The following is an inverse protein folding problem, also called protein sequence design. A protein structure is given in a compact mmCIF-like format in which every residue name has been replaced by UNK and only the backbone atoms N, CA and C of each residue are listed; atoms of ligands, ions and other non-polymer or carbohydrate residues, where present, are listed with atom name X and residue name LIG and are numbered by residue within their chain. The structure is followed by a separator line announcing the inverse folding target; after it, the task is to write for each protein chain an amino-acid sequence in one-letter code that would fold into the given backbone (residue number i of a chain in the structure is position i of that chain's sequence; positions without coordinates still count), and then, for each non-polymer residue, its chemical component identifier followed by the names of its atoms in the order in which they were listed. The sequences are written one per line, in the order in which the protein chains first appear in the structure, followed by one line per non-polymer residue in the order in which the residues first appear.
data_IF_720980547775
#
_entry.id   IF_720980547775
#
_cell.length_a   1.000
_cell.length_b   1.000
_cell.length_c   1.000
_cell.angle_alpha   90.00
_cell.angle_beta   90.00
_cell.angle_gamma   90.00
#
_symmetry.space_group_name_H-M   'P 1'
#
loop_
_entity.id
_entity.type
_entity.pdbx_description
1 polymer ?
#
# COMPACT_ATOMS: atom_id res chain seq x y z
N UNK A 1 -68.17 -6.61 -13.73
CA UNK A 1 -69.08 -6.86 -15.16
C UNK A 1 -67.97 -7.56 -16.11
N UNK A 2 -68.64 -8.66 -16.47
CA UNK A 2 -68.13 -9.90 -17.81
C UNK A 2 -66.64 -10.44 -16.81
N UNK A 3 -67.02 -11.94 -16.49
CA UNK A 3 -67.55 -12.94 -16.91
C UNK A 3 -67.05 -13.68 -18.06
N UNK A 4 -66.79 -15.18 -17.48
CA UNK A 4 -66.13 -16.46 -18.02
C UNK A 4 -65.81 -16.39 -19.95
N UNK A 5 -64.71 -17.39 -20.05
CA UNK A 5 -65.22 -18.55 -20.59
C UNK A 5 -64.08 -19.14 -20.90
N UNK A 6 -64.51 -20.91 -21.03
CA UNK A 6 -64.01 -21.95 -20.28
C UNK A 6 -64.24 -22.73 -21.86
N UNK A 7 -63.51 -23.50 -22.28
CA UNK A 7 -63.78 -24.54 -23.36
C UNK A 7 -62.13 -24.78 -23.84
N UNK A 8 -61.78 -26.20 -23.76
CA UNK A 8 -62.60 -27.24 -24.26
C UNK A 8 -62.24 -28.50 -25.04
N UNK A 9 -61.51 -29.32 -24.70
CA UNK A 9 -61.24 -30.96 -25.52
C UNK A 9 -59.50 -31.11 -25.26
N UNK A 10 -59.46 -32.30 -25.16
CA UNK A 10 -60.31 -33.28 -25.50
C UNK A 10 -59.15 -34.76 -25.80
N UNK A 11 -59.83 -36.28 -25.06
CA UNK A 11 -59.01 -37.14 -25.41
C UNK A 11 -57.48 -38.04 -24.60
N UNK A 12 -57.32 -38.90 -24.25
CA UNK A 12 -58.46 -40.48 -24.90
C UNK A 12 -57.22 -41.39 -24.13
N UNK A 13 -57.50 -42.05 -23.23
CA UNK A 13 -57.63 -43.86 -23.31
C UNK A 13 -56.57 -44.13 -22.57
N UNK A 14 -56.52 -45.09 -21.96
CA UNK A 14 -55.51 -46.25 -22.04
C UNK A 14 -55.57 -47.08 -20.34
N UNK A 15 -56.34 -48.49 -20.42
CA UNK A 15 -56.97 -48.88 -19.28
C UNK A 15 -55.39 -49.62 -18.38
N UNK A 16 -55.91 -50.11 -17.54
CA UNK A 16 -54.96 -50.88 -16.69
C UNK A 16 -55.55 -50.77 -14.80
N UNK A 17 -56.41 -51.67 -14.73
CA UNK A 17 -56.91 -52.75 -13.52
C UNK A 17 -55.84 -52.88 -12.91
N UNK A 18 -55.48 -52.71 -11.67
CA UNK A 18 -54.72 -53.33 -10.42
C UNK A 18 -55.18 -52.86 -9.22
N UNK A 19 -56.21 -53.99 -9.18
CA UNK A 19 -56.92 -54.00 -7.48
C UNK A 19 -55.61 -53.77 -6.56
N UNK A 20 -55.76 -52.75 -5.61
CA UNK A 20 -54.62 -52.80 -4.37
C UNK A 20 -55.55 -52.07 -3.38
N UNK A 21 -56.24 -52.83 -2.34
CA UNK A 21 -56.73 -52.33 -1.19
C UNK A 21 -55.82 -50.75 -0.79
N UNK A 22 -56.83 -49.93 -0.54
CA UNK A 22 -56.07 -49.08 0.47
C UNK A 22 -55.76 -49.26 1.79
N UNK A 23 -54.55 -49.38 2.28
CA UNK A 23 -53.75 -49.59 3.51
C UNK A 23 -54.66 -48.13 4.56
N UNK A 24 -55.54 -48.26 5.24
CA UNK A 24 -55.88 -47.17 6.04
C UNK A 24 -54.39 -46.57 7.18
N UNK A 25 -53.70 -46.38 6.82
CA UNK A 25 -52.54 -45.65 7.14
C UNK A 25 -52.82 -44.03 7.28
N UNK A 26 -52.85 -43.32 8.26
CA UNK A 26 -52.73 -41.87 8.17
C UNK A 26 -51.25 -41.74 8.05
N UNK A 27 -51.46 -40.24 6.93
CA UNK A 27 -49.94 -40.20 6.54
C UNK A 27 -49.17 -39.30 7.90
N UNK A 28 -48.11 -39.45 7.45
CA UNK A 28 -47.32 -39.09 9.28
C UNK A 28 -47.55 -37.48 9.36
N UNK A 29 -48.15 -37.05 10.65
CA UNK A 29 -48.41 -36.31 10.45
C UNK A 29 -46.86 -35.29 10.60
N UNK A 30 -47.22 -34.87 10.02
CA UNK A 30 -45.85 -33.84 9.65
C UNK A 30 -46.00 -33.07 11.28
N UNK A 31 -44.78 -33.08 12.06
CA UNK A 31 -45.22 -32.74 13.78
C UNK A 31 -44.41 -30.96 13.08
N UNK A 32 -45.85 -30.73 13.32
CA UNK A 32 -45.65 -28.59 13.42
C UNK A 32 -44.42 -28.44 14.12
N UNK A 33 -43.50 -27.66 13.43
CA UNK A 33 -41.89 -27.94 13.63
C UNK A 33 -42.71 -26.56 14.86
N UNK A 34 -42.61 -26.87 16.26
CA UNK A 34 -43.21 -25.38 17.34
C UNK A 34 -41.91 -24.46 17.25
N UNK A 35 -42.51 -23.12 16.99
CA UNK A 35 -41.69 -22.00 16.53
C UNK A 35 -41.22 -21.80 18.24
N UNK A 36 -39.73 -21.43 18.08
CA UNK A 36 -40.03 -20.72 19.41
C UNK A 36 -40.80 -20.03 20.52
N UNK A 37 -40.89 -20.03 21.62
CA UNK A 37 -41.80 -19.36 22.20
C UNK A 37 -41.84 -17.82 21.76
N UNK A 38 -40.40 -17.50 21.75
CA UNK A 38 -40.52 -15.64 21.41
C UNK A 38 -41.14 -15.44 19.91
N UNK A 39 -40.58 -16.66 19.07
CA UNK A 39 -40.99 -15.84 17.80
C UNK A 39 -42.70 -16.03 17.13
N UNK A 40 -43.16 -17.19 18.30
CA UNK A 40 -44.31 -16.92 18.23
C UNK A 40 -45.21 -15.97 19.04
N UNK A 41 -44.65 -15.10 20.14
CA UNK A 41 -44.71 -14.16 20.82
C UNK A 41 -44.58 -12.96 19.72
N UNK A 42 -43.78 -12.70 18.80
CA UNK A 42 -43.41 -11.73 18.09
C UNK A 42 -44.21 -11.96 16.47
N UNK A 43 -44.97 -12.95 16.83
CA UNK A 43 -46.02 -13.41 15.08
C UNK A 43 -47.22 -12.80 15.98
N UNK A 44 -47.40 -13.08 17.26
CA UNK A 44 -48.72 -12.52 18.03
C UNK A 44 -48.95 -11.07 18.52
N UNK A 45 -47.78 -10.65 18.20
CA UNK A 45 -47.50 -8.63 18.27
C UNK A 45 -47.63 -8.58 17.26
N UNK A 46 -47.55 -8.70 15.91
CA UNK A 46 -47.57 -7.96 14.94
C UNK A 46 -49.00 -8.94 14.08
N UNK A 47 -49.71 -9.67 14.42
CA UNK A 47 -50.88 -9.82 13.78
C UNK A 47 -51.97 -9.60 14.79
N UNK A 48 -51.84 -8.34 15.63
CA UNK A 48 -52.90 -8.07 16.63
C UNK A 48 -54.09 -7.66 15.55
N UNK A 49 -55.53 -8.08 15.27
CA UNK A 49 -56.67 -7.63 14.73
C UNK A 49 -56.83 -6.13 15.33
N UNK A 50 -57.36 -5.32 14.30
CA UNK A 50 -57.70 -3.44 14.74
C UNK A 50 -56.72 -2.78 14.97
N UNK A 51 -54.81 -2.91 14.93
CA UNK A 51 -54.14 -2.41 15.15
C UNK A 51 -53.49 -1.90 13.46
N UNK A 52 -53.42 -0.88 13.14
CA UNK A 52 -53.49 -0.50 11.62
C UNK A 52 -52.00 -0.35 11.95
N UNK A 53 -51.45 0.58 13.15
CA UNK A 53 -49.70 1.06 13.22
C UNK A 53 -48.76 -1.00 13.17
N UNK A 54 -49.76 -1.46 13.70
CA UNK A 54 -48.92 -2.82 13.97
C UNK A 54 -49.09 -3.60 12.41
N UNK A 55 -50.37 -3.35 11.68
CA UNK A 55 -50.13 -3.72 10.62
C UNK A 55 -49.04 -3.36 9.65
N UNK A 56 -49.24 -2.16 9.40
CA UNK A 56 -47.85 -1.34 8.77
C UNK A 56 -47.18 -1.97 9.31
N UNK A 57 -46.66 -1.72 10.72
CA UNK A 57 -44.99 -2.11 10.92
C UNK A 57 -44.90 -3.77 10.55
N UNK A 58 -45.42 -4.71 10.43
CA UNK A 58 -45.36 -5.78 9.69
C UNK A 58 -45.06 -6.00 8.42
N UNK A 59 -46.01 -5.05 7.40
CA UNK A 59 -45.82 -5.12 6.15
C UNK A 59 -44.69 -4.30 5.64
N UNK A 60 -44.36 -3.17 6.22
CA UNK A 60 -43.39 -2.34 6.00
C UNK A 60 -41.93 -2.76 6.30
N UNK A 61 -41.74 -4.07 7.19
CA UNK A 61 -40.53 -4.12 7.87
C UNK A 61 -40.29 -5.87 7.62
N UNK A 62 -38.77 -6.27 7.77
CA UNK A 62 -38.64 -7.63 7.80
C UNK A 62 -38.70 -8.04 9.26
N UNK A 63 -39.30 -8.65 9.79
CA UNK A 63 -38.56 -8.91 11.05
C UNK A 63 -38.22 -10.43 11.59
N UNK A 64 -36.85 -10.16 12.39
CA UNK A 64 -36.70 -11.42 13.04
C UNK A 64 -36.04 -11.23 14.22
N UNK A 65 -36.27 -12.43 15.17
CA UNK A 65 -36.39 -12.53 16.56
C UNK A 65 -35.27 -13.24 16.57
N UNK A 66 -34.11 -12.67 17.20
CA UNK A 66 -32.74 -13.24 18.01
C UNK A 66 -33.04 -13.03 19.52
N UNK A 67 -32.68 -13.59 20.08
CA UNK A 67 -31.93 -14.29 21.55
C UNK A 67 -30.90 -14.01 21.95
N UNK A 68 -29.99 -13.24 22.71
CA UNK A 68 -29.48 -13.15 23.37
C UNK A 68 -29.17 -13.23 25.24
N UNK A 69 -28.63 -13.84 25.50
CA UNK A 69 -28.69 -14.47 26.91
C UNK A 69 -28.07 -13.02 27.55
N UNK A 70 -28.21 -13.48 28.92
CA UNK A 70 -27.57 -12.14 29.94
C UNK A 70 -25.52 -12.52 29.45
N UNK A 71 -25.34 -11.37 29.96
CA UNK A 71 -23.84 -10.70 29.22
C UNK A 71 -22.95 -11.54 30.23
N UNK A 72 -23.16 -11.24 31.71
CA UNK A 72 -22.79 -12.12 32.48
C UNK A 72 -23.29 -12.55 33.17
N UNK A 73 -22.86 -13.80 34.16
CA UNK A 73 -23.65 -14.85 35.18
C UNK A 73 -23.33 -13.79 36.39
N UNK A 74 -22.15 -13.07 36.59
CA UNK A 74 -22.07 -12.59 37.96
C UNK A 74 -23.24 -10.70 37.75
N UNK A 75 -23.82 -10.48 38.24
CA UNK A 75 -24.30 -8.99 38.80
C UNK A 75 -23.70 -7.88 39.25
N UNK A 76 -22.39 -8.28 39.99
CA UNK A 76 -21.41 -7.30 40.98
C UNK A 76 -20.79 -7.04 39.29
N UNK A 77 -20.65 -7.77 38.17
CA UNK A 77 -19.96 -6.99 36.69
C UNK A 77 -21.07 -5.83 36.41
N UNK A 78 -21.49 -5.97 36.53
CA UNK A 78 -22.55 -5.21 35.55
C UNK A 78 -22.52 -3.83 35.10
N UNK A 79 -22.05 -2.75 36.34
CA UNK A 79 -21.44 -1.35 36.19
C UNK A 79 -20.33 -1.71 35.50
N UNK A 80 -19.36 -2.10 34.76
CA UNK A 80 -18.32 -2.59 34.30
C UNK A 80 -18.46 -3.38 33.10
N UNK A 81 -19.26 -3.38 32.37
CA UNK A 81 -19.54 -4.75 30.70
C UNK A 81 -18.95 -3.93 29.88
N UNK A 82 -18.87 -2.47 29.77
CA UNK A 82 -18.13 -1.65 28.78
C UNK A 82 -16.49 -2.27 28.54
N UNK A 83 -16.26 -2.61 29.79
CA UNK A 83 -14.62 -2.69 29.85
C UNK A 83 -14.48 -4.34 29.44
N UNK A 84 -14.90 -5.19 30.05
CA UNK A 84 -14.87 -6.40 30.12
C UNK A 84 -14.63 -7.03 29.18
N UNK A 85 -13.44 -7.91 28.99
CA UNK A 85 -12.96 -8.56 27.83
C UNK A 85 -13.94 -10.09 27.28
N UNK A 86 -13.99 -10.01 25.89
CA UNK A 86 -15.14 -11.20 25.47
C UNK A 86 -14.74 -12.72 26.68
N UNK A 87 -13.83 -12.85 27.25
CA UNK A 87 -13.47 -14.65 28.17
C UNK A 87 -14.43 -13.98 29.12
N UNK A 88 -14.47 -13.02 29.99
CA UNK A 88 -14.87 -12.46 30.84
C UNK A 88 -16.66 -12.55 30.71
N UNK A 89 -17.20 -12.66 29.83
CA UNK A 89 -18.41 -12.41 29.51
C UNK A 89 -18.76 -14.01 29.21
N UNK A 90 -19.81 -14.47 29.57
CA UNK A 90 -20.82 -15.63 29.11
C UNK A 90 -20.64 -16.11 28.24
N UNK A 91 -19.75 -17.62 27.63
CA UNK A 91 -19.86 -18.34 26.27
C UNK A 91 -20.86 -18.15 25.56
N UNK A 92 -22.51 -18.33 26.07
CA UNK A 92 -23.63 -18.27 25.58
C UNK A 92 -23.99 -16.69 24.91
N UNK A 93 -23.55 -15.40 25.71
CA UNK A 93 -23.38 -14.36 25.24
C UNK A 93 -23.02 -14.38 24.39
N UNK A 94 -21.56 -14.62 24.01
CA UNK A 94 -20.77 -14.27 22.90
C UNK A 94 -20.94 -15.29 21.74
N UNK A 95 -21.46 -16.00 21.90
CA UNK A 95 -21.65 -16.90 20.65
C UNK A 95 -23.15 -16.40 20.21
N UNK A 96 -24.24 -15.91 21.15
CA UNK A 96 -25.29 -15.29 20.57
C UNK A 96 -24.95 -13.87 19.61
N UNK A 97 -24.28 -13.33 20.51
CA UNK A 97 -24.18 -11.81 19.85
C UNK A 97 -23.01 -12.14 18.63
N UNK A 98 -21.85 -12.99 18.71
CA UNK A 98 -21.84 -13.57 17.08
C UNK A 98 -21.71 -13.50 16.05
N UNK A 99 -23.28 -14.60 16.34
CA UNK A 99 -24.65 -14.65 15.79
C UNK A 99 -25.17 -14.04 14.70
N UNK A 100 -25.89 -13.28 15.83
CA UNK A 100 -26.67 -12.07 15.55
C UNK A 100 -25.48 -10.95 14.65
N UNK A 101 -24.40 -10.42 15.11
CA UNK A 101 -23.47 -10.50 14.41
C UNK A 101 -23.40 -10.80 12.64
N UNK A 102 -23.25 -12.05 12.35
CA UNK A 102 -22.89 -12.59 11.58
C UNK A 102 -24.47 -12.65 10.46
N UNK A 103 -25.56 -12.64 10.94
CA UNK A 103 -27.02 -12.58 10.66
C UNK A 103 -27.26 -10.96 10.09
N UNK A 104 -26.55 -10.18 10.81
CA UNK A 104 -26.45 -8.25 9.92
C UNK A 104 -25.73 -8.29 8.97
N UNK A 105 -24.88 -8.86 9.03
CA UNK A 105 -23.42 -8.71 7.58
C UNK A 105 -24.15 -9.50 6.98
N UNK A 106 -25.02 -10.56 7.01
CA UNK A 106 -25.31 -11.38 5.14
C UNK A 106 -26.09 -10.80 5.14
N UNK A 107 -27.35 -9.96 5.74
CA UNK A 107 -28.35 -8.52 5.01
C UNK A 107 -28.03 -7.37 4.63
N UNK A 108 -26.73 -6.57 4.83
CA UNK A 108 -26.21 -6.03 4.76
C UNK A 108 -25.85 -5.69 2.85
N UNK A 109 -25.71 -6.80 2.29
CA UNK A 109 -24.94 -6.99 0.92
C UNK A 109 -26.15 -6.41 0.08
N UNK A 110 -27.17 -7.35 0.33
CA UNK A 110 -28.81 -7.08 0.07
C UNK A 110 -29.48 -5.56 0.46
N UNK A 111 -28.93 -5.04 1.15
CA UNK A 111 -28.92 -3.42 1.43
C UNK A 111 -29.23 -2.54 0.12
N UNK A 112 -29.79 -1.83 0.05
CA UNK A 112 -29.75 -0.78 -0.94
C UNK A 112 -28.72 0.56 -0.40
N UNK A 113 -27.16 0.76 -0.87
CA UNK A 113 -26.46 1.63 0.11
C UNK A 113 -27.24 2.89 -0.42
N UNK A 114 -27.48 3.93 0.71
CA UNK A 114 -27.89 4.83 0.73
C UNK A 114 -26.40 6.25 0.38
N UNK A 115 -26.33 6.63 -0.13
CA UNK A 115 -24.96 7.68 -0.14
C UNK A 115 -25.11 9.01 0.84
N UNK A 116 -24.28 9.12 1.35
CA UNK A 116 -23.82 10.13 2.33
C UNK A 116 -24.66 11.13 2.22
N UNK A 117 -25.04 11.80 1.05
CA UNK A 117 -25.68 13.61 0.74
C UNK A 117 -26.97 13.07 0.59
N UNK A 118 -27.82 11.88 0.25
CA UNK A 118 -29.23 11.00 0.57
C UNK A 118 -29.16 11.30 1.80
N UNK A 119 -28.35 10.74 2.29
CA UNK A 119 -28.66 10.72 4.15
C UNK A 119 -28.83 11.70 4.48
N UNK A 120 -28.19 12.78 4.40
CA UNK A 120 -27.76 13.80 5.07
C UNK A 120 -29.44 14.83 4.32
N UNK A 121 -29.75 14.90 3.28
CA UNK A 121 -30.85 15.37 2.81
C UNK A 121 -32.07 14.53 3.31
N UNK A 122 -32.26 13.33 3.82
CA UNK A 122 -33.20 12.85 4.42
C UNK A 122 -33.00 13.10 5.86
N UNK A 123 -32.26 13.01 6.34
CA UNK A 123 -31.99 13.68 7.69
C UNK A 123 -32.62 15.24 8.13
N UNK A 124 -32.40 15.66 7.29
CA UNK A 124 -32.70 17.64 7.47
C UNK A 124 -34.31 17.32 7.08
N UNK A 125 -34.87 16.89 6.29
CA UNK A 125 -36.26 16.64 6.07
C UNK A 125 -37.18 15.64 6.88
N UNK A 126 -36.65 15.08 7.87
CA UNK A 126 -37.30 14.51 8.81
C UNK A 126 -37.05 15.58 10.02
N UNK A 127 -36.43 15.86 10.53
CA UNK A 127 -35.86 16.99 11.08
C UNK A 127 -36.83 18.23 10.87
N UNK A 128 -36.56 18.63 9.68
CA UNK A 128 -37.65 19.42 9.94
C UNK A 128 -39.15 19.25 9.68
N UNK A 129 -39.56 17.90 9.44
CA UNK A 129 -40.63 17.37 9.71
C UNK A 129 -41.03 17.43 11.49
N UNK A 130 -40.20 16.92 11.73
CA UNK A 130 -40.29 17.02 13.80
C UNK A 130 -40.09 18.00 13.98
N UNK A 131 -39.73 19.06 13.74
CA UNK A 131 -39.37 20.42 14.19
C UNK A 131 -40.74 21.70 13.86
N UNK A 132 -41.42 20.93 12.99
CA UNK A 132 -42.69 22.26 12.05
C UNK A 132 -43.71 21.08 12.16
N UNK A 133 -43.89 20.03 12.54
CA UNK A 133 -44.88 19.43 12.13
C UNK A 133 -45.79 19.31 10.97
N UNK A 134 -44.68 20.04 9.99
CA UNK A 134 -45.23 20.21 8.46
C UNK A 134 -44.33 19.47 7.57
N UNK A 135 -45.10 18.89 6.18
CA UNK A 135 -44.17 18.55 5.40
C UNK A 135 -44.09 19.75 4.29
N UNK A 136 -42.62 19.78 4.35
CA UNK A 136 -42.42 21.05 2.72
C UNK A 136 -41.93 20.75 1.71
N UNK A 137 -42.44 20.60 0.81
CA UNK A 137 -42.60 19.70 -0.66
C UNK A 137 -41.73 20.19 -1.19
N UNK A 138 -40.61 21.14 -0.89
CA UNK A 138 -39.28 22.10 -1.15
C UNK A 138 -37.96 20.93 -0.76
N UNK A 139 -38.36 20.74 0.64
CA UNK A 139 -37.15 19.30 1.15
C UNK A 139 -37.50 17.77 0.58
N UNK A 140 -38.84 17.52 0.25
CA UNK A 140 -38.95 16.38 -0.37
C UNK A 140 -38.46 16.16 -1.52
N UNK A 141 -38.76 17.58 -2.71
CA UNK A 141 -37.70 17.70 -3.49
C UNK A 141 -36.54 17.10 -4.02
N UNK A 142 -35.65 17.88 -2.81
CA UNK A 142 -34.45 18.19 -2.36
C UNK A 142 -33.94 16.77 -2.14
N UNK A 143 -34.78 15.96 -1.20
CA UNK A 143 -33.83 14.62 -0.88
C UNK A 143 -34.23 14.02 -2.07
N UNK A 144 -35.38 13.90 -3.19
CA UNK A 144 -34.93 12.91 -4.57
C UNK A 144 -34.68 13.44 -5.66
N UNK A 145 -34.12 14.68 -5.95
CA UNK A 145 -32.87 15.16 -6.21
C UNK A 145 -32.00 14.83 -5.92
N UNK A 146 -31.63 14.68 -5.15
CA UNK A 146 -30.11 13.66 -4.56
C UNK A 146 -30.21 12.71 -4.43
N UNK A 147 -31.00 11.90 -4.21
CA UNK A 147 -31.21 10.48 -4.39
C UNK A 147 -31.35 9.84 -5.65
N UNK A 148 -31.57 10.42 -6.66
CA UNK A 148 -31.42 10.49 -8.22
C UNK A 148 -30.21 10.78 -8.63
N UNK A 149 -29.82 11.56 -8.15
CA UNK A 149 -28.11 12.19 -8.60
C UNK A 149 -27.15 11.45 -8.40
N UNK A 150 -27.33 10.96 -6.72
CA UNK A 150 -26.38 9.54 -5.78
C UNK A 150 -26.85 8.31 -6.69
N UNK A 151 -27.69 7.99 -6.93
CA UNK A 151 -27.97 6.77 -7.61
C UNK A 151 -27.53 6.54 -9.26
N UNK A 152 -27.47 7.38 -10.39
CA UNK A 152 -26.88 7.86 -11.49
C UNK A 152 -24.96 8.00 -11.14
N UNK A 153 -24.57 8.63 -10.61
CA UNK A 153 -23.09 8.62 -9.60
C UNK A 153 -23.12 7.16 -9.40
N UNK A 154 -23.28 6.54 -8.74
CA UNK A 154 -22.93 5.17 -8.28
C UNK A 154 -23.10 4.30 -9.43
N UNK A 155 -23.95 4.31 -9.96
CA UNK A 155 -24.64 3.37 -11.74
C UNK A 155 -23.14 3.86 -12.27
N UNK A 156 -22.89 5.10 -12.32
CA UNK A 156 -21.62 5.68 -13.21
C UNK A 156 -20.17 4.72 -13.05
N UNK A 157 -19.80 5.15 -12.10
CA UNK A 157 -18.84 4.23 -11.26
C UNK A 157 -19.10 2.58 -11.18
N UNK A 158 -19.75 2.40 -11.00
CA UNK A 158 -20.56 0.74 -10.85
C UNK A 158 -20.29 0.33 -12.74
N UNK A 159 -20.59 1.11 -13.56
CA UNK A 159 -20.21 0.67 -15.42
C UNK A 159 -18.59 1.00 -15.41
N UNK A 160 -18.33 1.75 -15.06
CA UNK A 160 -16.75 1.84 -15.07
C UNK A 160 -16.02 0.83 -14.93
N UNK A 161 -16.10 0.38 -14.10
CA UNK A 161 -15.81 -1.24 -13.27
C UNK A 161 -16.70 -1.90 -13.92
N UNK A 162 -17.42 -2.33 -14.11
CA UNK A 162 -18.04 -3.56 -15.13
C UNK A 162 -17.54 -3.35 -16.81
N UNK A 163 -16.92 -2.38 -17.30
CA UNK A 163 -16.44 -2.53 -18.42
C UNK A 163 -14.61 -2.20 -18.34
N UNK A 164 -14.45 -2.46 -17.10
CA UNK A 164 -12.61 -2.89 -17.22
C UNK A 164 -12.74 -4.21 -16.65
N UNK A 165 -13.93 -5.02 -15.73
CA UNK A 165 -13.91 -6.29 -15.68
C UNK A 165 -14.92 -7.33 -16.20
N UNK A 166 -14.20 -8.13 -17.11
CA UNK A 166 -15.26 -8.86 -17.76
C UNK A 166 -15.93 -9.78 -17.16
N UNK A 167 -15.86 -9.95 -16.08
CA UNK A 167 -16.77 -10.58 -15.06
C UNK A 167 -18.13 -10.20 -14.29
N UNK A 168 -18.00 -8.74 -14.40
CA UNK A 168 -19.03 -7.84 -14.03
C UNK A 168 -19.03 -8.03 -12.15
N UNK A 169 -18.62 -8.67 -11.91
CA UNK A 169 -18.93 -8.74 -10.12
C UNK A 169 -17.45 -7.81 -9.47
N UNK A 170 -17.05 -6.26 -9.78
CA UNK A 170 -15.95 -6.13 -9.47
C UNK A 170 -16.64 -4.71 -8.71
N UNK A 171 -16.80 -4.69 -7.57
CA UNK A 171 -17.23 -3.27 -7.05
C UNK A 171 -16.19 -2.37 -7.22
N UNK A 172 -14.95 -2.50 -7.20
CA UNK A 172 -13.76 -1.95 -6.85
C UNK A 172 -12.71 -2.24 -8.22
N UNK A 173 -11.82 -0.93 -8.34
CA UNK A 173 -10.45 -1.08 -9.18
C UNK A 173 -9.50 -2.30 -8.72
N UNK A 174 -9.37 -3.91 -8.61
CA UNK A 174 -8.24 -4.86 -7.94
C UNK A 174 -7.32 -4.62 -8.56
N UNK A 175 -6.57 -4.56 -9.56
CA UNK A 175 -5.57 -3.79 -10.41
C UNK A 175 -5.54 -2.71 -11.22
N UNK A 176 -3.69 -2.50 -11.69
CA UNK A 176 -4.05 -0.78 -12.36
C UNK A 176 -4.81 -1.45 -13.93
N UNK A 177 -5.19 -0.51 -14.28
CA UNK A 177 -5.83 -0.60 -15.81
C UNK A 177 -5.67 0.86 -16.69
N UNK A 178 -5.77 0.16 -17.84
CA UNK A 178 -4.70 0.99 -18.77
C UNK A 178 -6.65 1.41 -19.64
N UNK A 179 -7.50 0.45 -19.81
CA UNK A 179 -8.75 0.95 -20.33
C UNK A 179 -9.88 1.70 -19.27
N UNK A 180 -9.37 2.46 -18.32
CA UNK A 180 -9.77 3.52 -17.71
C UNK A 180 -10.30 4.69 -18.23
N UNK A 181 -9.83 5.15 -19.01
CA UNK A 181 -10.28 6.30 -19.85
C UNK A 181 -11.36 6.26 -20.96
N UNK A 182 -11.09 4.92 -21.54
CA UNK A 182 -12.19 4.54 -22.68
C UNK A 182 -13.72 4.29 -21.78
N UNK A 183 -13.57 3.61 -20.55
CA UNK A 183 -14.21 3.08 -19.65
C UNK A 183 -15.07 4.54 -19.34
N UNK A 184 -14.54 5.09 -18.75
CA UNK A 184 -15.42 6.94 -18.69
C UNK A 184 -16.11 6.91 -19.83
N UNK A 185 -15.58 7.38 -20.73
CA UNK A 185 -16.32 7.98 -22.27
C UNK A 185 -17.49 7.13 -22.20
N UNK A 186 -17.14 5.88 -22.10
CA UNK A 186 -18.85 4.35 -22.77
C UNK A 186 -19.44 4.92 -21.57
N UNK A 187 -19.03 4.77 -20.13
CA UNK A 187 -20.14 5.09 -19.11
C UNK A 187 -20.68 6.40 -18.99
N UNK A 188 -20.03 7.37 -19.00
CA UNK A 188 -20.82 8.57 -20.06
C UNK A 188 -21.57 8.86 -20.35
N UNK A 189 -21.43 7.81 -21.86
CA UNK A 189 -22.18 8.05 -23.00
C UNK A 189 -23.64 7.07 -22.22
N UNK A 190 -23.58 6.25 -21.71
CA UNK A 190 -24.62 5.62 -21.40
C UNK A 190 -25.38 5.97 -19.93
N UNK A 191 -24.35 7.04 -19.00
CA UNK A 191 -25.00 7.80 -18.23
C UNK A 191 -26.01 8.82 -18.55
N UNK A 192 -25.70 9.93 -20.13
CA UNK A 192 -26.43 11.17 -20.43
C UNK A 192 -27.71 10.82 -20.67
N UNK A 193 -28.13 9.53 -21.81
CA UNK A 193 -29.48 9.05 -22.05
C UNK A 193 -30.50 9.35 -20.35
N UNK A 194 -29.83 8.32 -19.69
CA UNK A 194 -30.40 8.22 -18.29
C UNK A 194 -31.14 9.62 -17.55
N UNK A 195 -30.09 10.14 -17.65
CA UNK A 195 -30.09 11.93 -16.89
C UNK A 195 -30.90 12.47 -17.51
N UNK A 196 -31.11 12.48 -18.98
CA UNK A 196 -32.25 12.77 -19.85
C UNK A 196 -33.10 13.04 -19.47
N UNK A 197 -33.46 11.31 -19.02
CA UNK A 197 -34.98 10.72 -18.98
C UNK A 197 -35.45 10.99 -17.65
N UNK A 198 -34.46 11.05 -16.44
CA UNK A 198 -34.88 11.62 -15.16
C UNK A 198 -35.45 13.04 -15.12
N UNK A 199 -34.57 14.05 -16.02
CA UNK A 199 -34.70 15.33 -15.75
C UNK A 199 -36.07 15.52 -16.82
N UNK A 200 -36.69 14.55 -17.67
CA UNK A 200 -37.86 15.11 -18.45
C UNK A 200 -39.23 14.39 -17.31
N UNK A 201 -38.54 13.31 -17.00
CA UNK A 201 -39.96 12.42 -16.07
C UNK A 201 -40.24 13.37 -14.88
N UNK A 202 -39.30 13.52 -14.03
CA UNK A 202 -39.16 14.38 -12.86
C UNK A 202 -38.98 16.06 -12.90
N UNK A 203 -38.96 16.85 -14.29
CA UNK A 203 -38.66 18.42 -14.18
C UNK A 203 -37.76 19.16 -13.60
N UNK A 204 -36.64 18.13 -14.08
CA UNK A 204 -35.44 18.56 -13.49
C UNK A 204 -34.77 19.85 -14.02
N UNK A 205 -34.11 20.82 -13.08
CA UNK A 205 -34.09 21.88 -14.52
C UNK A 205 -32.37 21.86 -14.58
N UNK A 206 -31.86 22.50 -15.12
CA UNK A 206 -30.12 22.57 -15.65
C UNK A 206 -29.50 22.91 -14.73
N UNK A 207 -29.88 23.46 -13.29
CA UNK A 207 -28.88 23.23 -12.15
C UNK A 207 -28.87 21.64 -11.97
N UNK A 208 -29.49 20.99 -11.37
CA UNK A 208 -29.41 19.61 -11.50
C UNK A 208 -28.24 19.16 -12.54
N UNK A 209 -28.67 19.36 -13.51
CA UNK A 209 -27.68 18.67 -14.66
C UNK A 209 -26.41 18.81 -14.42
N UNK A 210 -25.97 20.19 -14.21
CA UNK A 210 -24.95 20.77 -14.17
C UNK A 210 -24.06 20.42 -12.63
N UNK A 211 -24.93 20.16 -11.45
CA UNK A 211 -24.62 19.19 -10.54
C UNK A 211 -24.32 17.61 -10.37
N UNK A 212 -25.22 16.76 -11.70
CA UNK A 212 -24.57 15.83 -11.78
C UNK A 212 -23.68 15.47 -12.59
N UNK A 213 -23.40 16.74 -13.32
CA UNK A 213 -22.10 16.51 -14.15
C UNK A 213 -20.50 16.72 -13.06
N UNK A 214 -20.95 17.60 -12.11
CA UNK A 214 -20.06 17.31 -11.08
C UNK A 214 -19.86 16.55 -10.27
N UNK A 215 -20.63 15.43 -9.84
CA UNK A 215 -20.52 14.80 -9.21
C UNK A 215 -19.92 13.55 -10.29
N UNK A 216 -20.54 13.29 -11.72
CA UNK A 216 -19.65 12.22 -12.19
C UNK A 216 -17.89 12.73 -12.37
N UNK A 217 -17.67 14.07 -12.70
CA UNK A 217 -16.80 14.41 -12.92
C UNK A 217 -15.20 14.01 -11.40
N UNK A 218 -15.97 14.50 -10.37
CA UNK A 218 -15.84 14.04 -9.08
C UNK A 218 -15.23 12.60 -9.06
N UNK A 219 -16.36 11.95 -9.43
CA UNK A 219 -15.93 9.95 -9.49
C UNK A 219 -14.87 10.05 -10.16
N UNK A 220 -14.82 10.30 -11.39
CA UNK A 220 -13.67 10.16 -12.59
C UNK A 220 -12.62 10.40 -11.95
N UNK A 221 -12.34 11.67 -11.36
CA UNK A 221 -11.10 11.90 -10.58
C UNK A 221 -10.75 11.29 -8.90
N UNK A 222 -11.95 10.85 -8.80
CA UNK A 222 -11.36 9.73 -7.64
C UNK A 222 -10.76 8.61 -7.91
N UNK A 223 -11.98 7.64 -8.97
CA UNK A 223 -11.34 6.64 -9.95
C UNK A 223 -9.84 6.80 -10.13
N UNK A 224 -9.93 7.70 -11.14
CA UNK A 224 -8.23 7.52 -11.74
C UNK A 224 -7.00 7.79 -10.31
N UNK A 225 -7.44 8.57 -9.50
CA UNK A 225 -6.81 8.61 -8.87
C UNK A 225 -6.25 7.70 -7.67
N UNK A 226 -7.51 6.67 -7.48
CA UNK A 226 -6.88 5.23 -7.00
C UNK A 226 -6.41 4.66 -7.82
N UNK A 227 -6.54 4.22 -9.07
CA UNK A 227 -5.87 3.42 -10.39
C UNK A 227 -4.32 4.09 -10.10
N UNK A 228 -4.10 4.93 -10.40
CA UNK A 228 -2.58 5.93 -10.11
C UNK A 228 -2.02 5.96 -8.60
N UNK A 229 -2.75 5.13 -7.91
CA UNK A 229 -2.03 4.70 -6.67
C UNK A 229 -2.12 3.09 -6.86
N UNK A 230 -2.97 2.79 -7.35
CA UNK A 230 -2.75 0.95 -7.97
C UNK A 230 -1.49 0.84 -8.59
N UNK A 231 -1.47 2.09 -9.59
CA UNK A 231 0.27 1.39 -10.75
C UNK A 231 1.32 1.79 -9.49
N UNK A 232 1.22 2.89 -8.90
CA UNK A 232 2.49 3.08 -8.36
C UNK A 232 2.74 2.16 -7.12
N UNK A 233 1.68 1.00 -6.59
CA UNK A 233 2.04 0.28 -5.82
C UNK A 233 2.52 -1.58 -6.58
N UNK A 234 1.70 -1.38 -7.76
CA UNK A 234 2.46 -2.38 -9.10
C UNK A 234 4.32 -1.86 -9.24
N UNK A 235 4.09 -0.59 -9.26
CA UNK A 235 5.90 -0.43 -9.78
C UNK A 235 6.73 -0.73 -8.57
N UNK A 236 6.17 -0.17 -7.27
CA UNK A 236 7.17 -0.62 -5.93
C UNK A 236 7.66 -1.90 -6.01
N UNK A 237 6.37 -3.18 -6.26
CA UNK A 237 6.63 -4.30 -6.34
C UNK A 237 7.03 -4.93 -7.05
N UNK A 238 7.43 -4.56 -8.59
CA UNK A 238 8.38 -5.12 -9.28
C UNK A 238 9.47 -4.04 -9.05
N UNK A 239 9.71 -3.06 -8.57
CA UNK A 239 11.14 -2.56 -8.27
C UNK A 239 11.90 -3.40 -6.93
N UNK A 240 10.59 -3.57 -5.96
CA UNK A 240 11.02 -4.48 -4.67
C UNK A 240 11.62 -5.93 -4.96
N UNK A 241 10.85 -5.90 -6.52
CA UNK A 241 11.63 -7.86 -6.98
C UNK A 241 13.07 -7.49 -7.70
N UNK A 242 12.79 -6.08 -8.53
CA UNK A 242 14.46 -6.16 -9.48
C UNK A 242 15.51 -6.14 -8.13
N UNK A 243 14.99 -5.36 -7.27
CA UNK A 243 16.10 -5.14 -6.19
C UNK A 243 16.62 -6.37 -5.33
N UNK A 244 15.98 -7.43 -5.27
CA UNK A 244 15.88 -8.77 -4.68
C UNK A 244 16.98 -9.44 -5.39
N UNK A 245 16.39 -9.64 -6.90
CA UNK A 245 17.08 -10.09 -7.81
C UNK A 245 18.20 -9.89 -8.37
N UNK A 246 18.51 -8.12 -8.59
CA UNK A 246 19.73 -7.91 -8.69
C UNK A 246 21.10 -8.48 -7.98
N UNK A 247 21.61 -9.03 -8.81
CA UNK A 247 23.60 -9.56 -8.70
C UNK A 247 23.61 -8.69 -8.66
N UNK A 248 23.74 -7.52 -8.94
CA UNK A 248 24.36 -6.26 -8.69
C UNK A 248 23.89 -5.65 -7.71
N UNK A 249 24.99 -4.56 -6.59
CA UNK A 249 24.23 -3.92 -5.65
C UNK A 249 23.95 -2.12 -6.10
N UNK A 250 24.38 -2.40 -7.33
CA UNK A 250 23.64 -0.98 -7.64
C UNK A 250 22.81 -1.60 -9.19
N UNK A 251 21.59 -0.72 -8.84
CA UNK A 251 20.71 -1.29 -10.23
C UNK A 251 19.53 -0.04 -9.77
N UNK A 252 19.75 0.99 -9.85
CA UNK A 252 19.31 2.44 -9.93
C UNK A 252 19.30 2.57 -11.37
N UNK A 253 20.30 2.17 -12.02
CA UNK A 253 20.05 2.47 -13.72
C UNK A 253 18.98 1.77 -14.26
N UNK A 254 18.82 0.25 -13.38
CA UNK A 254 17.46 0.05 -14.41
C UNK A 254 16.03 -0.06 -13.97
N UNK A 255 16.30 0.52 -12.92
CA UNK A 255 14.73 1.15 -12.09
C UNK A 255 14.59 2.79 -12.49
N UNK A 256 15.34 3.61 -13.06
CA UNK A 256 15.04 5.06 -13.73
C UNK A 256 16.17 5.24 -14.86
N UNK A 257 17.40 4.85 -15.32
CA UNK A 257 17.57 4.78 -16.49
C UNK A 257 16.07 4.99 -17.66
N UNK A 258 17.02 5.36 -18.79
CA UNK A 258 16.39 5.87 -19.80
C UNK A 258 15.33 4.94 -20.44
N UNK A 259 15.55 4.94 -21.83
CA UNK A 259 14.23 4.07 -22.70
C UNK A 259 13.65 2.53 -22.53
N UNK A 260 14.77 1.61 -21.67
CA UNK A 260 14.75 0.74 -21.38
C UNK A 260 14.19 0.07 -19.62
N UNK A 261 14.49 1.76 -19.09
CA UNK A 261 14.33 1.41 -17.61
C UNK A 261 13.06 1.26 -16.74
N UNK A 262 12.38 0.45 -15.41
CA UNK A 262 11.22 0.16 -15.28
C UNK A 262 10.34 1.80 -15.40
N UNK A 263 10.75 2.86 -15.10
CA UNK A 263 10.20 3.87 -14.77
C UNK A 263 9.73 3.98 -16.65
N UNK A 264 10.37 4.11 -17.04
CA UNK A 264 10.22 4.02 -18.51
C UNK A 264 9.06 3.41 -19.03
N UNK A 265 9.08 1.87 -19.00
CA UNK A 265 7.61 1.39 -19.27
C UNK A 265 6.73 1.66 -18.54
N UNK A 266 6.62 1.82 -17.36
CA UNK A 266 5.42 2.61 -16.46
C UNK A 266 5.09 3.62 -17.19
N UNK A 267 5.82 5.04 -17.57
CA UNK A 267 5.29 6.19 -18.22
C UNK A 267 4.90 5.93 -19.56
N UNK A 268 5.07 5.34 -20.42
CA UNK A 268 4.72 4.77 -21.84
C UNK A 268 3.55 4.08 -21.66
N UNK A 269 3.27 3.09 -20.93
CA UNK A 269 2.10 2.37 -20.48
C UNK A 269 1.11 3.18 -20.30
N UNK A 270 0.97 3.91 -18.91
CA UNK A 270 0.18 4.13 -17.94
C UNK A 270 0.12 6.00 -18.68
N UNK A 271 0.54 6.52 -19.43
CA UNK A 271 0.79 7.60 -19.92
C UNK A 271 0.09 9.05 -18.70
N UNK A 272 -0.77 9.52 -18.32
CA UNK A 272 -1.44 10.27 -17.72
C UNK A 272 -1.77 10.35 -16.35
N UNK A 273 -1.85 8.47 -16.34
CA UNK A 273 -2.23 7.97 -14.88
C UNK A 273 -0.47 7.85 -13.72
N UNK A 274 0.80 7.65 -14.75
CA UNK A 274 1.78 7.88 -14.09
C UNK A 274 2.25 8.87 -14.48
N UNK A 275 1.98 10.09 -14.27
CA UNK A 275 2.40 11.30 -14.66
C UNK A 275 3.45 12.05 -13.74
N UNK A 276 4.06 12.88 -13.75
CA UNK A 276 5.19 13.63 -13.07
C UNK A 276 5.06 13.23 -11.87
N UNK A 277 3.96 13.75 -11.02
CA UNK A 277 4.09 13.36 -9.40
C UNK A 277 4.77 12.26 -8.78
N UNK A 278 4.19 11.24 -9.43
CA UNK A 278 3.82 9.70 -9.71
C UNK A 278 5.63 9.28 -9.48
N UNK A 279 6.35 9.98 -10.72
CA UNK A 279 7.89 9.77 -11.27
C UNK A 279 8.68 10.00 -10.21
N UNK A 280 8.17 11.38 -9.58
CA UNK A 280 8.70 11.93 -8.53
C UNK A 280 9.13 11.19 -7.42
N UNK A 281 7.66 10.39 -6.65
CA UNK A 281 7.64 9.72 -5.94
C UNK A 281 8.35 8.49 -6.32
N UNK A 282 8.31 7.47 -7.19
CA UNK A 282 9.25 6.62 -7.99
C UNK A 282 10.50 6.93 -7.46
N UNK A 283 10.86 7.69 -8.07
CA UNK A 283 12.14 8.08 -8.36
C UNK A 283 12.68 8.08 -7.28
N UNK A 284 12.11 8.57 -5.80
CA UNK A 284 12.39 9.01 -4.55
C UNK A 284 12.73 7.09 -4.10
N UNK A 285 11.56 6.41 -3.95
CA UNK A 285 11.39 4.60 -3.52
C UNK A 285 12.59 4.29 -3.99
N UNK A 286 12.94 4.42 -5.62
CA UNK A 286 13.81 3.83 -6.43
C UNK A 286 15.49 4.18 -5.05
N UNK A 287 15.88 5.15 -5.33
CA UNK A 287 16.64 5.89 -4.19
C UNK A 287 16.48 5.53 -2.55
N UNK A 288 15.43 5.25 -2.19
CA UNK A 288 15.50 4.66 -0.76
C UNK A 288 16.09 3.22 -1.12
N UNK A 289 15.01 2.17 -2.28
CA UNK A 289 15.25 1.11 -1.90
C UNK A 289 17.16 1.02 -2.57
N UNK A 290 17.99 1.89 -3.49
CA UNK A 290 19.14 1.19 -3.78
C UNK A 290 19.93 1.74 -2.20
N UNK A 291 19.65 2.91 -1.26
CA UNK A 291 20.14 2.80 -0.11
C UNK A 291 20.22 1.99 0.62
N UNK A 292 19.30 1.05 0.80
CA UNK A 292 18.66 0.11 1.43
C UNK A 292 19.73 -1.47 1.26
N UNK A 293 19.80 -1.39 -0.16
CA UNK A 293 20.72 -2.39 -0.71
C UNK A 293 22.26 -2.31 -0.35
N UNK A 294 22.55 -1.21 -0.64
CA UNK A 294 23.98 -0.84 0.01
C UNK A 294 24.76 -1.53 0.94
N UNK A 295 23.65 -0.82 2.10
CA UNK A 295 23.97 -1.20 3.43
C UNK A 295 24.22 -2.74 3.83
N UNK A 296 23.59 -3.43 2.97
CA UNK A 296 23.69 -4.84 2.91
C UNK A 296 24.66 -5.25 2.15
N UNK A 297 24.91 -4.41 1.24
CA UNK A 297 25.87 -5.06 0.23
C UNK A 297 27.16 -4.67 0.06
N UNK A 298 27.45 -3.47 0.93
CA UNK A 298 28.91 -2.40 1.28
C UNK A 298 29.40 -3.10 2.71
N UNK A 299 29.92 -4.62 2.66
CA UNK A 299 30.10 -4.50 3.96
C UNK A 299 31.23 -3.59 4.44
N UNK A 300 31.67 -3.47 5.51
CA UNK A 300 32.55 -2.47 6.11
C UNK A 300 33.64 -3.32 5.95
N UNK A 301 33.97 -4.28 5.73
CA UNK A 301 35.92 -4.52 5.55
C UNK A 301 36.00 -4.51 3.95
N UNK A 302 34.67 -4.24 3.41
CA UNK A 302 35.04 -3.70 1.33
C UNK A 302 35.40 -2.38 1.45
N UNK A 303 34.88 -1.49 2.74
CA UNK A 303 35.12 0.09 2.10
C UNK A 303 36.47 0.26 3.15
N UNK A 304 37.04 -0.30 4.12
CA UNK A 304 37.96 -0.16 5.01
C UNK A 304 39.28 -0.94 4.07
N UNK A 305 39.11 -2.18 3.49
CA UNK A 305 40.05 -2.82 2.61
C UNK A 305 41.04 -2.07 1.59
N UNK A 306 40.63 -0.71 1.26
CA UNK A 306 41.20 0.05 0.22
C UNK A 306 41.71 1.37 1.37
N UNK A 307 41.71 1.42 2.29
CA UNK A 307 42.33 2.13 3.62
C UNK A 307 42.98 1.85 4.34
N UNK A 308 43.04 -0.18 4.33
CA UNK A 308 44.39 -0.48 4.72
C UNK A 308 45.85 -0.94 4.40
N UNK A 309 45.84 -0.37 3.25
CA UNK A 309 47.26 -0.31 2.77
C UNK A 309 47.63 1.54 3.49
N UNK A 310 46.76 2.18 3.48
CA UNK A 310 46.91 4.14 4.32
C UNK A 310 46.96 3.42 5.80
N UNK A 311 46.71 2.92 6.33
CA UNK A 311 46.81 2.18 7.70
C UNK A 311 48.19 1.48 7.67
N UNK A 312 48.42 0.75 7.14
CA UNK A 312 49.81 0.00 6.96
C UNK A 312 50.65 0.59 6.47
N UNK A 313 50.45 1.43 5.88
CA UNK A 313 51.85 3.05 5.35
C UNK A 313 51.95 3.86 6.72
N UNK A 314 50.81 4.34 7.55
CA UNK A 314 50.94 4.64 9.02
C UNK A 314 51.40 4.17 9.87
N UNK A 315 51.35 2.80 10.17
CA UNK A 315 51.95 1.75 10.35
C UNK A 315 53.44 1.77 10.28
N UNK A 316 53.68 1.22 9.17
CA UNK A 316 55.54 1.50 8.56
C UNK A 316 55.83 2.56 8.62
N UNK A 317 55.19 3.58 8.29
CA UNK A 317 55.75 4.81 8.73
C UNK A 317 56.25 5.44 9.87
N UNK A 318 55.21 4.78 11.25
CA UNK A 318 55.60 4.62 12.71
C UNK A 318 56.72 4.33 12.67
N UNK A 319 57.00 2.99 12.46
CA UNK A 319 57.91 2.01 12.85
C UNK A 319 58.90 2.64 12.26
N UNK A 320 59.34 2.97 10.55
CA UNK A 320 59.94 3.38 10.04
C UNK A 320 60.73 4.74 10.91
N UNK A 321 60.16 5.35 11.37
CA UNK A 321 60.51 6.91 12.56
C UNK A 321 60.68 5.66 13.37
N UNK A 322 60.71 4.88 14.17
CA UNK A 322 61.13 4.41 15.15
C UNK A 322 62.96 4.10 14.88
N UNK A 323 63.56 4.36 13.24
CA UNK A 323 64.54 4.28 13.40
C UNK A 323 65.18 2.76 13.31
N UNK A 324 65.36 2.13 11.96
CA UNK A 324 65.98 1.16 11.19
C UNK A 324 66.64 1.20 9.96
N UNK A 325 67.75 1.10 9.56
CA UNK A 325 67.93 1.75 7.74
C UNK A 325 67.73 0.73 6.75
N UNK A 326 67.10 0.68 5.89
CA UNK A 326 67.18 0.90 4.21
C UNK A 326 65.89 1.07 3.67
N UNK A 327 66.47 2.56 3.04
CA UNK A 327 65.06 3.39 2.16
C UNK A 327 64.99 2.71 0.82
N UNK A 328 65.73 1.72 0.49
CA UNK A 328 65.63 1.04 -0.84
C UNK A 328 64.63 -0.36 -0.79
N UNK A 329 65.22 -1.08 0.35
CA UNK A 329 63.74 -2.34 0.98
C UNK A 329 62.79 -2.17 1.26
N UNK A 330 62.70 -0.58 1.47
CA UNK A 330 61.18 -0.23 1.62
C UNK A 330 60.21 0.10 0.53
N UNK A 331 61.43 0.66 -0.72
CA UNK A 331 60.32 1.43 -1.62
C UNK A 331 60.40 -0.23 -2.68
N UNK A 332 60.83 -1.04 -2.61
CA UNK A 332 60.50 -2.64 -3.32
C UNK A 332 59.45 -3.30 -2.62
N UNK A 333 59.52 -3.20 -1.41
CA UNK A 333 58.53 -3.65 -0.47
C UNK A 333 57.08 -3.38 -0.42
N UNK A 334 56.90 -1.63 -0.69
CA UNK A 334 55.61 -0.97 -1.23
C UNK A 334 55.29 -1.23 -2.63
N UNK A 335 56.34 -1.39 -3.27
CA UNK A 335 56.16 -1.33 -4.70
C UNK A 335 55.47 -2.82 -4.89
N UNK A 336 55.53 -4.02 -3.97
CA UNK A 336 55.11 -5.28 -4.08
C UNK A 336 53.66 -5.49 -3.53
N UNK A 337 53.73 -4.52 -2.38
CA UNK A 337 52.31 -4.75 -1.32
C UNK A 337 51.61 -4.03 -2.21
N UNK A 338 51.70 -2.60 -3.16
CA UNK A 338 50.64 -1.98 -4.14
C UNK A 338 50.22 -3.28 -5.01
N UNK A 339 51.22 -3.37 -5.84
CA UNK A 339 51.09 -4.51 -7.16
C UNK A 339 50.42 -5.57 -6.81
N UNK A 340 50.35 -6.19 -5.10
CA UNK A 340 50.02 -7.44 -5.23
C UNK A 340 48.45 -6.92 -4.42
N UNK A 341 48.60 -5.84 -3.72
CA UNK A 341 47.10 -5.67 -3.44
C UNK A 341 45.95 -5.24 -4.72
N UNK A 342 46.97 -4.79 -6.08
CA UNK A 342 46.19 -4.18 -6.54
C UNK A 342 45.59 -5.61 -7.68
N UNK A 343 46.52 -6.40 -7.93
CA UNK A 343 46.07 -7.73 -8.85
C UNK A 343 45.26 -8.60 -7.92
N UNK A 344 45.82 -8.48 -6.37
CA UNK A 344 44.24 -9.54 -5.50
C UNK A 344 42.89 -8.78 -5.47
N UNK A 345 43.01 -7.31 -5.60
CA UNK A 345 41.63 -6.73 -5.93
C UNK A 345 40.93 -6.81 -7.32
N UNK A 346 41.63 -6.73 -7.81
CA UNK A 346 41.45 -7.14 -9.44
C UNK A 346 41.25 -8.75 -9.52
N UNK A 347 41.30 -9.67 -9.02
CA UNK A 347 41.15 -11.12 -9.08
C UNK A 347 39.86 -11.42 -8.34
N UNK A 348 39.74 -10.60 -7.42
CA UNK A 348 38.37 -10.71 -6.21
C UNK A 348 37.48 -9.67 -6.90
N UNK A 349 37.67 -8.99 -8.16
CA UNK A 349 36.31 -8.07 -8.73
C UNK A 349 36.00 -7.33 -7.30
N UNK A 350 36.91 -6.73 -6.51
CA UNK A 350 36.65 -5.85 -5.47
C UNK A 350 37.09 -4.38 -5.90
N UNK A 351 37.83 -3.72 -7.34
CA UNK A 351 38.06 -2.67 -7.59
C UNK A 351 36.98 -2.02 -7.98
N UNK A 352 36.92 -0.88 -7.50
CA UNK A 352 36.62 -0.05 -7.62
C UNK A 352 36.31 0.13 -9.57
N UNK A 353 34.97 0.55 -10.40
CA UNK A 353 34.83 0.69 -11.63
C UNK A 353 36.05 1.73 -12.25
N UNK A 354 35.82 2.85 -11.84
CA UNK A 354 37.50 4.27 -12.02
C UNK A 354 38.76 3.69 -12.00
N UNK A 355 39.08 2.51 -10.98
CA UNK A 355 40.28 2.31 -11.11
C UNK A 355 40.43 0.83 -11.47
N UNK A 356 39.43 0.07 -12.79
CA UNK A 356 39.52 -1.18 -13.37
C UNK A 356 40.40 -0.79 -14.80
N UNK A 357 41.42 -0.90 -15.15
CA UNK A 357 41.95 -0.98 -16.62
C UNK A 357 40.77 -1.45 -17.35
N UNK A 358 39.56 -1.83 -17.17
CA UNK A 358 39.11 -2.33 -18.52
C UNK A 358 37.95 -1.74 -18.32
N UNK A 359 37.49 -0.92 -17.88
CA UNK A 359 36.52 0.02 -17.80
C UNK A 359 36.22 1.07 -19.18
N UNK A 360 34.83 0.39 -19.86
CA UNK A 360 35.01 1.44 -20.94
C UNK A 360 34.87 3.15 -21.13
N UNK A 361 34.76 3.92 -19.90
CA UNK A 361 35.40 5.25 -19.71
C UNK A 361 37.17 5.69 -20.11
N UNK A 362 37.61 4.40 -19.65
CA UNK A 362 39.41 4.45 -19.69
C UNK A 362 39.70 4.15 -21.37
N UNK A 363 38.96 3.04 -22.01
CA UNK A 363 39.04 2.58 -23.41
C UNK A 363 39.22 3.62 -24.05
N UNK A 364 38.18 4.87 -23.91
CA UNK A 364 37.26 5.51 -24.85
C UNK A 364 38.44 6.68 -25.64
N UNK A 365 38.52 6.29 -26.98
CA UNK A 365 39.67 6.82 -27.51
C UNK A 365 39.50 8.62 -28.06
N UNK A 366 38.99 9.22 -26.96
CA UNK A 366 38.61 10.45 -26.54
C UNK A 366 39.58 11.09 -25.12
N UNK A 367 39.93 10.18 -24.60
CA UNK A 367 40.57 10.52 -23.01
C UNK A 367 42.29 10.23 -23.37
N UNK A 368 42.89 10.44 -24.61
CA UNK A 368 44.25 9.66 -24.22
C UNK A 368 45.35 9.81 -23.25
N UNK A 369 44.72 10.87 -22.46
CA UNK A 369 45.57 10.90 -21.48
C UNK A 369 45.95 9.41 -20.22
N UNK A 370 44.94 8.54 -20.31
CA UNK A 370 45.34 7.44 -19.79
C UNK A 370 46.10 6.64 -19.46
N UNK A 371 46.12 6.56 -21.14
CA UNK A 371 47.25 4.96 -21.48
C UNK A 371 48.70 5.90 -21.93
N UNK A 372 48.84 7.28 -22.18
CA UNK A 372 50.06 8.10 -22.08
C UNK A 372 50.85 8.74 -20.56
N UNK A 373 49.63 8.60 -19.75
CA UNK A 373 50.66 9.05 -18.34
C UNK A 373 50.79 7.41 -17.65
N UNK A 374 50.15 6.40 -18.27
CA UNK A 374 50.76 5.22 -17.44
C UNK A 374 51.86 4.81 -18.50
N UNK A 375 51.99 5.35 -19.76
CA UNK A 375 53.32 4.98 -20.28
C UNK A 375 54.28 5.51 -19.89
N UNK A 376 54.03 6.89 -19.28
CA UNK A 376 54.88 7.75 -18.65
C UNK A 376 55.23 7.81 -17.24
N UNK A 377 54.81 6.70 -17.07
CA UNK A 377 54.82 6.28 -15.79
C UNK A 377 55.79 5.47 -15.67
N UNK A 378 55.89 4.46 -16.49
CA UNK A 378 56.61 2.69 -16.90
C UNK A 378 57.84 3.15 -17.39
N UNK A 379 57.95 4.62 -18.10
CA UNK A 379 59.20 4.55 -18.77
C UNK A 379 60.14 5.62 -18.34
N UNK A 380 59.80 6.17 -17.28
CA UNK A 380 61.03 7.67 -16.29
C UNK A 380 62.43 6.86 -16.47
N UNK A 381 63.36 7.25 -17.00
CA UNK A 381 64.80 7.23 -16.97
C UNK A 381 65.12 7.06 -15.60
N UNK A 382 66.02 6.30 -15.21
CA UNK A 382 66.58 6.15 -13.67
C UNK A 382 67.82 7.72 -14.21
N UNK A 383 67.99 8.58 -14.36
CA UNK A 383 68.72 10.00 -14.37
C UNK A 383 67.52 11.05 -13.88
N UNK A 384 66.38 11.12 -13.57
CA UNK A 384 65.47 12.02 -13.41
C UNK A 384 66.07 11.58 -11.75
N UNK A 385 66.74 12.67 -10.88
CA UNK A 385 67.24 13.08 -9.82
C UNK A 385 66.04 13.00 -8.66
N UNK A 386 65.25 11.88 -8.40
CA UNK A 386 64.12 11.32 -7.87
C UNK A 386 64.25 11.91 -6.06
N UNK A 387 65.31 12.21 -5.60
CA UNK A 387 65.66 12.71 -4.45
C UNK A 387 65.37 14.23 -4.37
N UNK A 388 65.58 14.76 -5.81
CA UNK A 388 65.31 16.62 -5.50
C UNK A 388 64.27 16.52 -6.19
N UNK A 389 63.25 15.78 -6.66
CA UNK A 389 61.64 15.58 -6.95
C UNK A 389 60.79 15.36 -5.23
N UNK A 390 61.31 14.66 -4.66
CA UNK A 390 60.88 13.89 -3.29
C UNK A 390 61.38 15.43 -2.49
N UNK A 391 61.81 15.83 -2.35
CA UNK A 391 62.38 17.09 -1.52
C UNK A 391 61.32 17.80 -2.04
N UNK A 392 61.14 18.61 -3.37
CA UNK A 392 60.47 19.67 -3.72
C UNK A 392 59.27 18.98 -3.42
N UNK A 393 58.30 17.89 -3.66
CA UNK A 393 57.44 17.74 -3.22
C UNK A 393 57.42 17.79 -1.79
N UNK A 394 58.31 17.90 -0.89
CA UNK A 394 58.09 17.28 0.78
C UNK A 394 58.03 18.79 1.16
N UNK A 395 59.07 19.76 0.06
CA UNK A 395 58.86 21.11 0.65
C UNK A 395 57.97 21.68 0.44
N UNK A 396 57.01 21.80 -1.19
CA UNK A 396 55.53 21.88 -1.24
C UNK A 396 54.95 21.63 -0.42
N UNK A 397 54.57 20.09 -0.07
CA UNK A 397 53.58 19.96 0.76
C UNK A 397 53.64 20.26 2.51
N UNK A 398 54.99 20.72 2.80
CA UNK A 398 55.07 21.07 4.18
C UNK A 398 54.60 22.36 4.06
N UNK A 399 55.13 23.37 3.08
CA UNK A 399 54.59 24.40 3.16
C UNK A 399 52.97 24.41 2.58
N UNK A 400 52.65 23.64 2.31
CA UNK A 400 50.87 23.31 1.85
C UNK A 400 50.05 23.16 3.26
N UNK A 401 50.78 22.40 4.40
CA UNK A 401 50.53 21.97 5.09
C UNK A 401 49.93 23.14 6.23
N UNK A 402 51.76 24.01 6.45
CA UNK A 402 51.68 24.97 7.15
C UNK A 402 50.81 26.05 6.34
N UNK A 403 50.67 25.99 5.36
CA UNK A 403 49.61 27.46 4.77
C UNK A 403 47.74 26.78 5.46
N UNK A 404 47.49 25.52 4.86
CA UNK A 404 46.64 25.18 6.11
C UNK A 404 46.48 25.22 7.29
N UNK A 405 47.68 24.83 8.50
CA UNK A 405 47.07 25.31 9.58
C UNK A 405 47.43 26.63 9.98
N UNK A 406 48.00 27.31 9.16
CA UNK A 406 47.90 29.02 9.38
C UNK A 406 46.55 29.20 9.45
N UNK A 407 45.71 28.90 7.87
CA UNK A 407 44.47 29.30 7.83
C UNK A 407 43.37 28.61 8.92
N UNK A 408 43.93 27.71 9.07
CA UNK A 408 42.41 27.20 10.03
C UNK A 408 43.13 28.15 11.20
N UNK A 409 43.86 28.26 11.99
CA UNK A 409 44.52 28.76 13.12
C UNK A 409 43.63 30.43 13.18
N UNK A 410 43.80 30.90 11.97
CA UNK A 410 42.80 32.58 11.35
C UNK A 410 41.71 32.39 11.40
N UNK A 411 41.24 30.94 10.94
CA UNK A 411 39.49 30.84 11.14
C UNK A 411 38.99 30.87 12.63
N UNK A 412 39.67 29.98 13.31
CA UNK A 412 40.16 29.67 14.95
C UNK A 412 39.78 31.00 15.36
N UNK A 413 40.09 32.12 15.44
CA UNK A 413 40.57 33.27 15.99
C UNK A 413 39.82 34.54 15.30
N UNK A 414 38.71 33.91 14.26
CA UNK A 414 37.89 35.25 13.91
C UNK A 414 36.63 35.05 14.76
N UNK A 415 36.24 35.97 15.25
CA UNK A 415 35.11 36.03 16.58
C UNK A 415 33.44 35.55 15.34
N UNK A 416 32.91 34.56 16.32
CA UNK A 416 31.97 33.84 15.57
C UNK A 416 30.89 34.80 15.02
N UNK A 417 30.77 35.07 14.01
CA UNK A 417 29.40 35.86 13.39
C UNK A 417 28.13 34.69 12.93
N UNK A 418 27.29 35.09 13.61
CA UNK A 418 26.21 34.16 14.05
C UNK A 418 25.57 33.70 12.60
N UNK A 419 25.17 32.48 12.52
CA UNK A 419 24.31 31.92 11.42
C UNK A 419 24.18 30.61 10.58
N UNK A 420 25.32 29.81 11.14
CA UNK A 420 25.32 28.64 10.58
C UNK A 420 25.65 27.45 11.36
N UNK A 421 25.27 27.37 12.44
CA UNK A 421 25.47 26.12 13.47
C UNK A 421 23.48 25.36 13.70
N UNK A 422 22.91 26.75 13.46
CA UNK A 422 21.76 26.06 13.61
C UNK A 422 21.70 24.86 12.90
N UNK A 423 21.82 24.72 11.21
CA UNK A 423 21.39 24.41 10.35
C UNK A 423 22.39 23.10 10.54
N UNK A 424 23.29 22.42 10.89
CA UNK A 424 24.02 21.52 11.30
C UNK A 424 23.85 20.33 12.10
N UNK A 425 23.08 21.31 13.29
CA UNK A 425 22.96 20.47 14.41
C UNK A 425 21.15 19.53 13.89
N UNK A 426 20.03 20.70 12.66
CA UNK A 426 18.89 19.94 12.67
C UNK A 426 19.27 18.46 12.21
N UNK A 427 20.15 18.89 10.97
CA UNK A 427 20.35 17.63 10.09
C UNK A 427 21.07 16.66 10.91
N UNK A 428 22.06 16.77 11.77
CA UNK A 428 22.15 15.41 12.93
C UNK A 428 20.93 15.10 13.61
N UNK A 429 20.59 15.82 14.25
CA UNK A 429 18.97 15.59 14.55
C UNK A 429 17.76 14.63 13.54
N UNK A 430 17.90 15.37 12.32
CA UNK A 430 16.77 14.36 12.06
C UNK A 430 17.37 12.97 11.44
N UNK A 431 18.63 12.84 10.84
CA UNK A 431 19.26 11.43 10.66
C UNK A 431 19.02 10.59 11.73
N UNK A 432 19.13 11.24 13.33
CA UNK A 432 18.99 10.14 14.39
C UNK A 432 17.86 9.93 14.52
N UNK A 433 16.63 10.64 14.21
CA UNK A 433 15.84 10.57 14.37
C UNK A 433 14.82 9.39 13.19
N UNK A 434 15.71 9.49 12.23
CA UNK A 434 15.32 8.83 10.98
C UNK A 434 15.76 7.37 11.37
N UNK A 435 16.80 7.26 11.98
CA UNK A 435 17.89 6.17 12.81
C UNK A 435 17.04 5.34 13.38
N UNK A 436 16.65 6.27 14.58
CA UNK A 436 15.62 5.32 15.70
C UNK A 436 14.35 4.73 15.37
N UNK A 437 13.31 5.92 14.07
CA UNK A 437 12.42 5.65 13.73
C UNK A 437 12.65 4.33 12.61
N UNK A 438 13.28 3.89 12.05
CA UNK A 438 14.34 2.88 11.10
C UNK A 438 14.20 1.52 12.19
N UNK A 439 14.54 1.54 13.54
CA UNK A 439 14.74 0.39 14.23
C UNK A 439 13.68 0.05 14.85
N UNK A 440 12.83 0.97 14.92
CA UNK A 440 11.76 0.96 15.46
C UNK A 440 10.46 0.29 14.45
N UNK A 441 10.58 1.01 13.26
CA UNK A 441 9.81 0.16 12.42
C UNK A 441 9.98 -1.35 11.93
N UNK A 442 11.39 -2.02 12.26
CA UNK A 442 11.92 -2.92 12.20
C UNK A 442 11.61 -3.71 13.15
N UNK A 443 11.71 -3.19 14.61
CA UNK A 443 10.89 -3.99 15.73
C UNK A 443 9.33 -4.08 15.71
N UNK A 444 8.68 -3.13 15.25
CA UNK A 444 7.22 -3.08 14.54
C UNK A 444 7.04 -4.14 13.86
N UNK A 445 7.82 -4.68 12.84
CA UNK A 445 7.61 -5.43 11.49
C UNK A 445 8.20 -6.82 11.93
N UNK A 446 8.64 -7.04 13.17
CA UNK A 446 9.38 -8.51 13.73
C UNK A 446 8.05 -8.84 14.50
N UNK A 447 7.47 -8.00 15.32
CA UNK A 447 6.52 -7.94 16.29
C UNK A 447 5.36 -8.61 15.04
N UNK A 448 4.80 -8.11 14.15
CA UNK A 448 4.09 -8.10 13.40
C UNK A 448 3.53 -9.58 12.82
N UNK A 449 4.84 -10.02 12.29
CA UNK A 449 5.48 -11.31 11.84
C UNK A 449 5.79 -12.40 12.65
N UNK A 450 6.02 -12.11 13.74
CA UNK A 450 5.84 -13.06 15.33
C UNK A 450 4.09 -13.20 15.49
N UNK A 451 3.64 -12.34 15.61
CA UNK A 451 2.26 -12.43 15.68
C UNK A 451 1.46 -13.04 14.57
N UNK A 452 1.44 -13.09 13.36
CA UNK A 452 1.17 -13.71 12.37
C UNK A 452 1.55 -15.47 12.26
N UNK A 453 2.96 -14.97 12.20
CA UNK A 453 3.02 -16.73 12.56
C UNK A 453 2.86 -17.23 14.13
N UNK A 454 2.06 -16.67 15.41
CA UNK A 454 1.61 -17.03 15.94
C UNK A 454 -0.05 -17.34 15.18
N UNK A 455 -0.76 -16.49 15.08
CA UNK A 455 -2.06 -16.76 14.41
C UNK A 455 -2.06 -17.64 13.27
N UNK A 456 -1.36 -18.18 12.61
CA UNK A 456 -1.40 -19.10 11.86
C UNK A 456 -1.27 -20.89 12.66
N UNK A 457 -0.43 -20.72 13.70
CA UNK A 457 -0.09 -21.79 14.50
C UNK A 457 -1.69 -21.64 15.39
N UNK A 458 -2.06 -21.34 15.96
CA UNK A 458 -3.03 -21.00 16.91
C UNK A 458 -4.44 -21.41 15.87
N UNK A 459 -4.75 -21.27 14.57
CA UNK A 459 -5.60 -21.76 13.82
C UNK A 459 -5.43 -23.64 13.12
N UNK A 460 -3.53 -23.59 13.79
CA UNK A 460 -3.16 -25.24 13.52
C UNK A 460 -3.79 -25.85 14.88
N UNK A 461 -4.21 -25.52 15.80
CA UNK A 461 -4.48 -25.62 16.95
C UNK A 461 -3.14 -26.27 18.18
N UNK A 462 -2.19 -25.29 17.73
CA UNK A 462 -1.03 -25.98 18.27
C UNK A 462 -0.09 -24.59 19.12
N UNK A 463 -1.16 -24.40 20.17
CA UNK A 463 -0.59 -23.74 20.91
C UNK A 463 0.27 -22.99 22.06
N UNK A 464 1.96 -24.91 21.63
CA UNK A 464 2.83 -24.31 22.16
C UNK A 464 3.69 -23.59 21.16
N UNK A 465 3.39 -23.68 19.69
CA UNK A 465 4.15 -23.25 19.03
C UNK A 465 3.75 -21.94 18.22
N UNK A 466 2.60 -21.13 19.11
CA UNK A 466 2.30 -19.71 18.94
C UNK A 466 2.86 -19.11 19.77
N UNK A 467 2.88 -19.32 20.85
CA UNK A 467 3.58 -18.98 22.24
C UNK A 467 5.37 -19.25 21.63
N UNK A 468 5.65 -19.99 21.27
CA UNK A 468 7.25 -19.88 20.96
C UNK A 468 7.30 -19.15 20.17
N UNK A 469 6.38 -18.27 18.85
CA UNK A 469 6.62 -17.65 17.91
C UNK A 469 6.84 -16.68 17.82
N UNK A 470 5.41 -16.19 19.62
CA UNK A 470 5.63 -14.64 19.78
C UNK A 470 6.48 -14.08 20.68
N UNK A 471 7.42 -15.36 21.30
CA UNK A 471 8.13 -15.13 21.92
C UNK A 471 10.00 -14.51 21.17
N UNK A 472 9.70 -14.85 19.90
CA UNK A 472 10.64 -14.61 18.86
C UNK A 472 12.02 -15.29 18.91
#
# INVERSE_FOLDING_TARGET
NLREQRGGGGGGGGAGEASSTPSSDPPPRRRARQLPASTAALESFLRRPGDELRTRVRRDFVHRMHEIPLAVHDARKWDSLDVLPDDELSPEYVRSARRLREAILRVLPRARPLNNATIASRMNMLLELVRTERYSAGLAREVFEEAEMGRLCDDFAARVCELIHDDGTATSLPAPSLELGGAFVEARREARPRADRAAELYHLGEEWRARLDRCLSRREADMRHRNSERIMDAWRDEAGEASESATKCYFLGDLLGGRGGLMSRYASEYNEDFGPSRRVKASEYARQLQRARLMGCVRLRDVLAPLAPLAIWLFCRAYLSGGTPSSLGTMIFHGIICMGSYSFAQITGQLPPYLDLDYPLLRGDDFGWGRDALDLVLRLPPSVPWSTLTYAVRTIGAAFALYKIATYLVRMFRPAGAGREIHQMINLELKVNALSKFADAGARRAVVDAALRASDRIDADDARGAYRSLLG
#
